data_IF_167103442629
#
_entry.id   IF_167103442629
#
_cell.length_a   1.000
_cell.length_b   1.000
_cell.length_c   1.000
_cell.angle_alpha   90.00
_cell.angle_beta   90.00
_cell.angle_gamma   90.00
#
_symmetry.space_group_name_H-M   'P 1'
#
loop_
_entity.id
_entity.type
_entity.pdbx_description
1 polymer ?
#
# COMPACT_ATOMS: atom_id res chain seq x y z
N UNK A 1 -53.57 43.10 -2.59
CA UNK A 1 -53.11 43.13 -0.67
C UNK A 1 -52.25 44.58 -0.24
N UNK A 2 -53.22 44.97 0.56
CA UNK A 2 -52.46 45.96 1.26
C UNK A 2 -50.93 45.72 2.18
N UNK A 3 -49.99 46.18 1.29
CA UNK A 3 -48.63 45.74 2.35
C UNK A 3 -48.40 46.84 3.31
N UNK A 4 -48.38 46.30 4.80
CA UNK A 4 -47.61 47.15 5.90
C UNK A 4 -46.36 47.38 6.04
N UNK A 5 -45.78 48.17 5.46
CA UNK A 5 -43.93 48.59 5.34
C UNK A 5 -43.82 48.90 6.99
N UNK A 6 -43.32 48.75 7.83
CA UNK A 6 -42.93 48.71 9.10
C UNK A 6 -41.11 48.58 8.67
N UNK A 7 -40.32 49.69 8.31
CA UNK A 7 -39.25 50.25 8.41
C UNK A 7 -38.17 49.80 9.63
N UNK A 8 -36.97 49.47 9.62
CA UNK A 8 -35.82 49.98 10.18
C UNK A 8 -34.61 49.54 9.93
N UNK A 9 -33.88 49.10 8.33
CA UNK A 9 -32.91 49.10 8.15
C UNK A 9 -33.21 48.81 6.36
N UNK A 10 -32.08 48.65 5.40
CA UNK A 10 -32.38 49.18 4.39
C UNK A 10 -32.76 47.89 3.45
N UNK A 11 -34.40 48.28 3.02
CA UNK A 11 -35.17 46.82 2.32
C UNK A 11 -35.57 47.29 1.56
N UNK A 12 -34.67 45.81 0.84
CA UNK A 12 -35.22 45.40 -0.64
C UNK A 12 -36.76 45.13 -1.16
N UNK A 13 -36.86 45.19 -2.14
CA UNK A 13 -38.20 44.95 -2.86
C UNK A 13 -38.31 43.90 -3.74
N UNK A 14 -39.26 43.25 -3.27
CA UNK A 14 -39.89 42.23 -4.77
C UNK A 14 -40.83 42.99 -5.89
N UNK A 15 -39.86 42.78 -6.81
CA UNK A 15 -41.09 42.99 -8.10
C UNK A 15 -41.47 42.17 -8.97
N UNK A 16 -42.65 42.25 -9.07
CA UNK A 16 -43.64 40.83 -9.84
C UNK A 16 -43.51 41.35 -11.29
N UNK A 17 -42.84 41.46 -11.85
CA UNK A 17 -42.82 41.49 -13.37
C UNK A 17 -43.72 40.69 -14.39
N UNK A 18 -44.25 39.68 -14.18
CA UNK A 18 -45.38 39.08 -14.38
C UNK A 18 -46.22 38.16 -13.72
N UNK A 19 -47.40 38.02 -14.08
CA UNK A 19 -48.32 36.45 -13.14
C UNK A 19 -48.86 36.33 -14.90
N UNK A 20 -49.34 35.19 -15.20
CA UNK A 20 -50.28 34.45 -16.03
C UNK A 20 -50.66 33.39 -14.86
N UNK A 21 -52.37 33.21 -15.44
CA UNK A 21 -53.01 31.79 -14.77
C UNK A 21 -52.76 31.08 -16.43
N UNK A 22 -52.20 29.90 -15.84
CA UNK A 22 -52.08 28.91 -17.34
C UNK A 22 -52.47 27.60 -16.35
N UNK A 23 -53.33 27.33 -17.32
CA UNK A 23 -54.46 26.29 -16.41
C UNK A 23 -54.45 26.34 -14.99
N UNK A 24 -54.45 25.41 -13.80
CA UNK A 24 -54.80 25.41 -12.52
C UNK A 24 -53.84 25.95 -11.07
N UNK A 25 -52.69 26.60 -12.77
CA UNK A 25 -51.46 27.31 -11.49
C UNK A 25 -51.43 28.81 -11.95
N UNK A 26 -50.61 29.67 -10.98
CA UNK A 26 -50.27 31.07 -11.16
C UNK A 26 -48.77 30.53 -11.45
N UNK A 27 -48.66 31.45 -12.69
CA UNK A 27 -46.88 31.25 -13.22
C UNK A 27 -46.92 32.85 -13.46
N UNK A 28 -44.90 32.98 -13.21
CA UNK A 28 -44.36 34.54 -12.87
C UNK A 28 -43.58 35.13 -12.87
N UNK A 29 -43.09 35.97 -13.43
CA UNK A 29 -41.62 35.92 -13.41
C UNK A 29 -41.31 37.33 -11.54
N UNK A 30 -40.83 36.94 -11.22
CA UNK A 30 -40.28 37.82 -10.22
C UNK A 30 -38.97 38.39 -10.12
N UNK A 31 -38.60 39.42 -10.06
CA UNK A 31 -37.34 40.42 -9.83
C UNK A 31 -36.88 40.68 -8.42
N UNK A 32 -36.21 39.85 -7.63
CA UNK A 32 -36.06 40.50 -6.65
C UNK A 32 -34.59 40.93 -6.60
N UNK A 33 -35.01 42.46 -6.00
CA UNK A 33 -33.73 43.27 -5.53
C UNK A 33 -33.34 43.85 -4.50
N UNK A 34 -32.18 43.00 -3.65
CA UNK A 34 -31.67 42.91 -2.56
C UNK A 34 -30.53 44.01 -2.58
N UNK A 35 -30.76 45.31 -1.72
CA UNK A 35 -29.58 46.34 -1.31
C UNK A 35 -28.24 45.69 -1.05
N UNK A 36 -27.46 45.79 -1.28
CA UNK A 36 -26.22 45.54 -1.06
C UNK A 36 -25.94 45.69 0.39
N UNK A 37 -26.96 46.89 1.21
CA UNK A 37 -26.76 46.72 2.71
C UNK A 37 -27.28 46.00 3.58
N UNK A 38 -28.47 45.60 2.82
CA UNK A 38 -29.19 44.38 3.30
C UNK A 38 -28.76 42.89 3.42
N UNK A 39 -27.79 42.70 2.97
CA UNK A 39 -26.90 41.63 2.71
C UNK A 39 -25.79 41.96 4.03
N UNK A 40 -26.45 41.09 4.23
CA UNK A 40 -24.85 41.28 6.51
C UNK A 40 -23.57 41.08 5.84
N UNK A 41 -23.56 42.64 6.18
CA UNK A 41 -22.13 43.36 6.04
C UNK A 41 -21.30 42.30 6.65
N UNK A 42 -20.06 41.62 6.51
CA UNK A 42 -18.78 40.99 6.71
C UNK A 42 -19.13 39.58 7.94
N UNK A 43 -20.63 39.87 8.90
CA UNK A 43 -21.13 38.45 9.30
C UNK A 43 -22.02 38.02 8.56
N UNK A 44 -21.59 36.34 8.13
CA UNK A 44 -22.10 35.87 7.22
C UNK A 44 -23.73 35.45 7.95
N UNK A 45 -24.40 34.92 6.82
CA UNK A 45 -25.71 34.42 7.09
C UNK A 45 -26.49 34.46 5.93
N UNK A 46 -27.53 33.87 6.11
CA UNK A 46 -28.82 34.45 4.63
C UNK A 46 -29.92 35.33 4.55
N UNK A 47 -30.20 36.01 3.71
CA UNK A 47 -31.40 36.39 3.55
C UNK A 47 -32.11 35.52 3.40
N UNK A 48 -33.56 35.61 4.43
CA UNK A 48 -34.48 34.82 4.08
C UNK A 48 -35.40 35.74 3.58
N UNK A 49 -35.49 35.20 2.16
CA UNK A 49 -37.33 35.52 1.41
C UNK A 49 -38.70 35.07 1.57
N UNK A 50 -39.18 35.08 2.35
CA UNK A 50 -40.23 34.65 2.42
C UNK A 50 -41.64 34.96 1.30
N UNK A 51 -41.73 34.56 0.20
CA UNK A 51 -42.92 35.12 -0.38
C UNK A 51 -44.08 34.03 -0.40
N UNK A 52 -45.13 34.98 0.64
CA UNK A 52 -46.39 34.45 0.67
C UNK A 52 -47.42 34.53 -0.55
N UNK A 53 -48.27 33.33 -0.93
CA UNK A 53 -49.36 33.55 -2.21
C UNK A 53 -50.74 33.19 -1.13
N UNK A 54 -51.62 34.59 -1.08
CA UNK A 54 -53.03 33.96 -0.79
C UNK A 54 -54.03 33.67 -2.02
N UNK A 55 -54.67 32.55 -1.94
CA UNK A 55 -55.38 31.94 -2.66
C UNK A 55 -56.87 31.48 -1.71
N UNK A 56 -57.71 31.91 -1.99
CA UNK A 56 -58.72 32.13 -1.84
C UNK A 56 -59.21 31.54 -0.34
N UNK A 57 -58.40 32.64 0.31
CA UNK A 57 -57.89 32.71 1.79
C UNK A 57 -57.12 31.92 2.39
N UNK A 58 -56.86 30.75 2.03
CA UNK A 58 -55.24 29.98 2.23
C UNK A 58 -53.89 30.43 1.67
N UNK A 59 -52.81 31.02 2.67
CA UNK A 59 -51.63 31.45 2.36
C UNK A 59 -51.17 30.24 2.36
N UNK A 60 -50.11 30.57 1.56
CA UNK A 60 -49.00 29.68 0.40
C UNK A 60 -47.59 29.96 1.12
N UNK A 61 -46.87 30.02 2.10
CA UNK A 61 -45.13 30.34 1.92
C UNK A 61 -44.37 29.81 1.02
N UNK A 62 -43.71 30.27 0.47
CA UNK A 62 -42.57 29.81 -0.11
C UNK A 62 -41.21 30.90 0.20
N UNK A 63 -40.53 30.12 0.01
CA UNK A 63 -38.51 30.59 1.17
C UNK A 63 -38.05 30.44 -0.36
N UNK A 64 -37.33 31.30 0.43
CA UNK A 64 -35.85 31.40 -0.82
C UNK A 64 -34.53 31.84 -0.19
N UNK A 65 -33.57 31.24 0.06
CA UNK A 65 -32.20 32.01 0.86
C UNK A 65 -31.09 32.36 0.31
N UNK A 66 -31.18 33.77 0.70
CA UNK A 66 -29.71 34.41 -0.49
C UNK A 66 -28.27 34.26 0.73
N UNK A 67 -27.29 34.23 0.29
CA UNK A 67 -26.08 34.25 0.71
C UNK A 67 -25.24 35.35 0.12
N UNK A 68 -24.02 35.97 0.91
CA UNK A 68 -22.76 36.77 0.54
C UNK A 68 -22.10 35.29 0.49
N UNK A 69 -21.53 35.64 -1.03
CA UNK A 69 -20.10 35.25 -1.24
C UNK A 69 -19.01 36.21 -1.59
N UNK A 70 -18.56 36.88 -0.60
CA UNK A 70 -17.53 37.90 -0.35
C UNK A 70 -16.90 37.61 0.41
N UNK A 71 -16.26 36.09 0.79
CA UNK A 71 -14.95 36.43 1.76
C UNK A 71 -14.47 35.29 0.69
N UNK A 72 -13.20 35.14 1.22
CA UNK A 72 -12.26 34.20 0.61
C UNK A 72 -12.44 33.10 1.25
N UNK A 73 -12.35 31.84 0.10
CA UNK A 73 -12.92 30.62 0.74
C UNK A 73 -12.32 29.64 1.58
N UNK A 74 -12.33 28.53 1.94
CA UNK A 74 -12.16 28.00 2.89
C UNK A 74 -10.55 27.27 2.42
N UNK A 75 -9.78 27.67 4.17
CA UNK A 75 -8.19 26.75 3.39
C UNK A 75 -7.96 25.50 4.51
N UNK A 76 -7.15 24.66 4.54
CA UNK A 76 -6.03 23.82 5.05
C UNK A 76 -4.94 24.51 5.38
N UNK A 77 -4.84 24.77 6.39
CA UNK A 77 -4.01 24.94 7.18
C UNK A 77 -2.57 24.21 7.22
N UNK A 78 -3.27 22.92 8.36
CA UNK A 78 -2.08 22.00 8.86
C UNK A 78 -2.54 21.25 8.42
N UNK A 79 -1.74 19.66 8.00
CA UNK A 79 -1.86 18.83 7.66
C UNK A 79 -0.90 17.16 8.30
N UNK A 80 -1.42 16.47 9.43
CA UNK A 80 -0.31 15.26 9.97
C UNK A 80 -0.91 14.10 9.81
N UNK A 81 -0.29 12.75 9.80
CA UNK A 81 -0.69 12.01 10.10
C UNK A 81 0.46 10.63 11.12
N UNK A 82 0.19 10.04 11.56
CA UNK A 82 1.50 9.31 12.36
C UNK A 82 0.75 7.45 12.49
N UNK A 83 1.36 6.31 12.54
CA UNK A 83 0.79 4.80 13.28
C UNK A 83 0.54 4.81 14.29
N UNK A 84 -0.49 5.17 14.92
CA UNK A 84 -1.18 4.97 16.58
C UNK A 84 -1.10 3.52 16.95
N UNK A 85 -1.36 2.95 16.77
CA UNK A 85 -0.95 1.23 16.55
C UNK A 85 -1.04 0.48 15.45
N UNK A 86 -0.37 -0.65 15.99
CA UNK A 86 -0.07 -2.17 14.77
C UNK A 86 0.07 -3.11 15.51
N UNK A 87 0.18 -4.49 14.67
CA UNK A 87 0.44 -5.82 15.13
C UNK A 87 1.52 -5.44 13.86
N UNK A 88 2.88 -6.26 14.33
CA UNK A 88 4.22 -6.13 13.14
C UNK A 88 4.41 -7.50 12.25
N UNK A 89 4.51 -7.23 11.61
CA UNK A 89 5.27 -8.44 10.49
C UNK A 89 6.47 -7.32 10.45
N UNK A 90 7.64 -8.25 9.98
CA UNK A 90 9.31 -8.25 9.75
C UNK A 90 9.62 -8.83 8.55
N UNK A 91 10.42 -7.53 7.74
CA UNK A 91 10.99 -8.49 6.62
C UNK A 91 12.07 -8.28 6.61
N UNK A 92 13.42 -8.64 6.03
CA UNK A 92 14.90 -8.16 6.13
C UNK A 92 15.21 -7.52 7.33
N UNK A 93 14.60 -7.54 9.05
CA UNK A 93 14.30 -6.88 10.10
C UNK A 93 13.85 -5.89 9.69
N UNK A 94 12.70 -4.81 8.77
CA UNK A 94 11.87 -3.79 8.69
C UNK A 94 10.98 -4.42 8.95
N UNK A 95 10.39 -3.53 10.11
CA UNK A 95 8.95 -3.54 10.55
C UNK A 95 7.84 -2.98 9.44
N UNK A 96 6.80 -3.72 9.29
CA UNK A 96 5.49 -3.34 8.36
C UNK A 96 4.33 -3.17 9.54
N UNK A 97 3.53 -2.39 9.58
CA UNK A 97 2.36 -2.19 10.10
C UNK A 97 1.56 -3.34 9.02
N UNK A 98 0.50 -4.10 9.68
CA UNK A 98 -0.18 -5.50 8.87
C UNK A 98 -1.01 -5.65 10.14
N UNK A 99 -1.89 -6.94 9.52
CA UNK A 99 -3.21 -7.19 10.55
C UNK A 99 -2.41 -8.81 11.15
N UNK A 100 -3.43 -9.06 12.49
CA UNK A 100 -2.72 -9.76 13.50
C UNK A 100 -4.68 -10.17 13.73
N UNK A 101 -4.65 -11.52 13.59
CA UNK A 101 -6.52 -11.51 14.11
C UNK A 101 -7.62 -10.54 13.48
N UNK A 102 -7.97 -10.17 14.73
CA UNK A 102 -8.72 -9.17 14.52
C UNK A 102 -8.51 -7.93 14.70
N UNK A 103 -7.01 -7.41 14.81
CA UNK A 103 -6.35 -6.25 15.00
C UNK A 103 -6.00 -5.97 13.73
N UNK A 104 -6.53 -4.83 12.98
CA UNK A 104 -6.05 -3.84 12.01
C UNK A 104 -5.24 -2.95 12.33
N UNK A 105 -4.31 -2.27 11.91
CA UNK A 105 -3.20 -1.35 11.73
C UNK A 105 -4.21 0.27 12.20
N UNK A 106 -3.66 0.86 12.80
CA UNK A 106 -4.07 2.26 12.90
C UNK A 106 -3.20 3.45 12.51
N UNK A 107 -4.54 3.93 11.65
CA UNK A 107 -3.47 5.67 11.34
C UNK A 107 -4.00 6.12 12.19
N UNK A 108 -3.73 7.77 12.55
CA UNK A 108 -4.07 9.09 13.49
C UNK A 108 -3.74 10.09 12.31
N UNK A 109 -5.23 10.79 12.16
CA UNK A 109 -4.70 12.02 11.48
C UNK A 109 -4.84 13.57 12.44
N UNK A 110 -4.38 14.45 11.70
CA UNK A 110 -5.10 15.66 12.49
C UNK A 110 -4.83 16.77 11.13
N UNK A 111 -5.79 17.25 11.10
CA UNK A 111 -5.85 18.39 9.87
C UNK A 111 -6.73 19.66 10.98
N UNK A 112 -5.96 20.92 10.64
CA UNK A 112 -6.83 22.15 10.79
C UNK A 112 -7.18 22.98 9.30
N UNK A 113 -8.45 23.44 9.71
CA UNK A 113 -8.66 24.03 8.34
C UNK A 113 -9.53 25.99 8.94
N UNK A 114 -9.37 26.67 8.08
CA UNK A 114 -9.61 27.77 8.42
C UNK A 114 -11.08 28.67 7.55
N UNK A 115 -11.63 29.06 7.63
CA UNK A 115 -12.78 29.82 6.84
C UNK A 115 -13.61 28.69 6.29
N UNK A 116 -13.88 27.50 6.65
CA UNK A 116 -14.97 26.40 6.45
C UNK A 116 -16.53 27.14 6.19
N UNK A 117 -16.67 28.21 6.99
CA UNK A 117 -18.14 28.53 6.85
C UNK A 117 -18.00 30.29 6.73
N UNK A 118 -16.95 30.69 6.30
CA UNK A 118 -16.89 31.90 5.56
C UNK A 118 -17.72 32.22 4.64
N UNK A 119 -18.19 31.34 3.37
CA UNK A 119 -19.71 31.74 2.36
C UNK A 119 -20.89 30.78 2.85
N UNK A 120 -20.72 29.95 3.58
CA UNK A 120 -21.94 28.98 3.77
C UNK A 120 -21.81 28.13 4.61
N UNK A 121 -22.85 27.78 5.01
CA UNK A 121 -22.90 26.78 5.84
C UNK A 121 -23.34 24.71 5.58
N UNK A 122 -22.16 24.20 5.61
CA UNK A 122 -22.94 23.01 5.63
C UNK A 122 -22.66 21.83 6.72
N UNK A 123 -23.10 20.62 6.69
CA UNK A 123 -22.95 19.65 7.51
C UNK A 123 -21.67 18.91 7.52
N UNK A 124 -21.21 18.99 6.29
CA UNK A 124 -20.01 17.93 6.01
C UNK A 124 -18.91 18.57 4.97
N UNK A 125 -17.88 19.31 5.98
CA UNK A 125 -17.51 20.80 5.44
C UNK A 125 -16.27 20.08 4.41
N UNK A 126 -15.87 18.92 5.03
CA UNK A 126 -14.85 18.40 4.71
C UNK A 126 -14.35 16.81 3.93
N UNK A 127 -14.45 16.61 2.71
CA UNK A 127 -13.83 15.60 2.42
C UNK A 127 -12.62 14.84 2.65
N UNK A 128 -12.56 13.82 3.08
CA UNK A 128 -11.11 12.73 3.04
C UNK A 128 -10.72 11.55 2.07
N UNK A 129 -9.98 11.32 1.23
CA UNK A 129 -9.70 10.54 0.74
C UNK A 129 -8.50 9.71 1.17
N UNK A 130 -8.07 8.54 2.05
CA UNK A 130 -7.00 7.43 2.06
C UNK A 130 -6.85 6.37 1.21
N UNK A 131 -8.22 6.42 0.02
CA UNK A 131 -7.76 4.65 -0.93
C UNK A 131 -6.27 4.29 -0.69
N UNK A 132 -5.47 4.84 -1.29
CA UNK A 132 -4.26 4.81 -1.69
C UNK A 132 -3.51 3.88 -0.13
N UNK A 133 -3.66 4.15 1.17
CA UNK A 133 -2.87 3.54 1.96
C UNK A 133 -4.16 2.49 2.74
N UNK A 134 -4.86 1.77 1.87
CA UNK A 134 -6.05 1.08 2.47
C UNK A 134 -7.34 1.42 3.15
N UNK A 135 -7.87 2.42 3.11
CA UNK A 135 -8.52 3.40 3.85
C UNK A 135 -9.92 3.38 3.09
N UNK A 136 -11.09 3.38 3.00
CA UNK A 136 -11.94 4.19 2.21
C UNK A 136 -11.91 5.43 2.63
N UNK A 137 -12.45 6.14 1.86
CA UNK A 137 -12.78 7.67 1.59
C UNK A 137 -14.35 7.71 2.46
N UNK A 138 -14.17 8.92 3.19
CA UNK A 138 -15.01 9.33 3.87
C UNK A 138 -15.40 11.07 4.09
N UNK A 139 -16.44 11.28 4.46
CA UNK A 139 -16.49 13.01 4.57
C UNK A 139 -16.90 13.17 6.22
N UNK A 140 -16.33 14.20 6.69
CA UNK A 140 -16.46 14.50 7.79
C UNK A 140 -17.24 15.67 8.23
N UNK A 141 -18.15 14.98 9.35
CA UNK A 141 -19.19 15.69 9.25
C UNK A 141 -19.14 16.88 10.53
N UNK A 142 -19.87 18.50 10.85
CA UNK A 142 -19.15 19.38 11.79
C UNK A 142 -19.27 18.73 13.11
N UNK A 143 -20.43 18.56 13.21
CA UNK A 143 -20.94 17.89 14.59
C UNK A 143 -20.13 16.23 15.01
N UNK A 144 -19.45 15.70 14.32
CA UNK A 144 -18.32 14.55 14.32
C UNK A 144 -17.82 14.72 16.13
N UNK A 145 -17.69 13.63 16.55
CA UNK A 145 -17.02 13.71 17.71
C UNK A 145 -15.52 14.11 17.58
N UNK A 146 -15.44 13.51 16.36
CA UNK A 146 -13.83 13.77 15.89
C UNK A 146 -13.52 15.40 15.36
N UNK A 147 -13.97 16.40 15.35
CA UNK A 147 -13.98 17.78 15.06
C UNK A 147 -13.77 18.29 16.83
N UNK A 148 -12.47 19.05 17.08
CA UNK A 148 -12.51 19.89 18.55
C UNK A 148 -13.63 21.31 18.20
N UNK A 149 -14.17 21.25 19.19
CA UNK A 149 -15.68 22.56 18.89
C UNK A 149 -16.25 22.39 18.29
N UNK A 150 -17.08 20.98 17.97
CA UNK A 150 -18.43 20.92 16.89
C UNK A 150 -19.06 20.93 18.04
N UNK A 151 -19.81 21.70 17.45
CA UNK A 151 -21.65 22.30 18.12
C UNK A 151 -22.53 20.69 17.59
N UNK A 152 -23.12 20.51 18.88
CA UNK A 152 -24.47 19.66 18.11
C UNK A 152 -25.69 20.36 17.56
N UNK A 153 -25.88 21.55 17.04
CA UNK A 153 -26.13 21.78 16.19
C UNK A 153 -25.45 22.64 15.01
N UNK A 154 -26.01 23.33 13.86
CA UNK A 154 -25.39 24.48 12.85
C UNK A 154 -25.04 25.36 14.28
N UNK A 155 -24.29 26.03 14.15
CA UNK A 155 -23.98 27.35 14.69
C UNK A 155 -24.97 27.91 15.00
N UNK A 156 -26.22 28.48 16.08
CA UNK A 156 -27.07 29.21 15.98
C UNK A 156 -26.19 30.89 16.28
N UNK A 157 -27.17 31.40 15.38
CA UNK A 157 -26.56 32.69 15.09
C UNK A 157 -26.33 33.38 16.98
N UNK A 158 -25.25 34.14 16.82
CA UNK A 158 -24.05 34.36 15.40
C UNK A 158 -23.52 33.34 15.61
N UNK A 159 -22.81 32.67 14.42
CA UNK A 159 -22.14 32.03 13.45
C UNK A 159 -20.76 32.53 14.03
N UNK A 160 -19.83 32.04 14.48
CA UNK A 160 -18.55 31.85 14.29
C UNK A 160 -17.69 31.95 12.53
N UNK A 161 -18.01 32.81 11.91
CA UNK A 161 -17.58 32.65 10.43
C UNK A 161 -16.08 32.18 10.57
N UNK A 162 -15.39 32.10 11.02
CA UNK A 162 -13.98 32.36 11.43
C UNK A 162 -13.38 31.26 12.45
N UNK A 163 -14.29 30.92 13.14
CA UNK A 163 -13.85 29.71 13.73
C UNK A 163 -12.95 28.12 12.56
N UNK A 164 -11.78 27.98 13.62
CA UNK A 164 -11.25 27.09 13.16
C UNK A 164 -11.95 25.37 13.41
N UNK A 165 -11.86 24.76 12.43
CA UNK A 165 -11.92 23.11 12.13
C UNK A 165 -10.73 22.61 12.31
N UNK A 166 -10.59 22.00 13.54
CA UNK A 166 -9.96 20.49 13.88
C UNK A 166 -10.38 19.87 14.05
N UNK A 167 -9.80 18.92 13.30
CA UNK A 167 -10.35 17.52 12.71
C UNK A 167 -8.99 16.35 13.32
N UNK A 168 -9.44 15.98 14.17
CA UNK A 168 -8.72 14.53 14.58
C UNK A 168 -9.56 13.48 14.98
N UNK A 169 -8.38 12.28 14.17
CA UNK A 169 -9.35 10.94 14.00
C UNK A 169 -8.41 9.94 13.44
N UNK A 170 -8.45 8.92 14.92
CA UNK A 170 -7.72 7.35 14.45
C UNK A 170 -8.70 6.84 13.52
N UNK A 171 -8.45 5.97 12.23
CA UNK A 171 -8.91 4.87 11.80
C UNK A 171 -7.93 3.63 11.67
N UNK A 172 -8.66 3.04 11.19
CA UNK A 172 -8.25 1.56 10.74
C UNK A 172 -8.07 1.22 8.85
N UNK A 173 -6.42 0.79 9.24
CA UNK A 173 -6.38 0.46 7.56
C UNK A 173 -7.09 -0.96 7.25
N UNK A 174 -8.40 -0.95 6.48
CA UNK A 174 -9.03 -1.77 6.33
C UNK A 174 -8.91 -3.10 4.74
N UNK A 175 -8.26 -2.50 4.30
CA UNK A 175 -8.13 -3.25 2.82
C UNK A 175 -7.01 -4.40 3.28
N UNK A 176 -7.38 -5.62 2.80
CA UNK A 176 -6.51 -6.69 2.61
C UNK A 176 -5.50 -6.53 1.32
N UNK A 177 -4.15 -6.94 0.97
CA UNK A 177 -3.00 -7.04 0.17
C UNK A 177 -2.74 -5.04 -0.28
N UNK A 178 -2.76 -4.74 0.91
CA UNK A 178 -2.28 -3.37 0.64
C UNK A 178 -0.52 -2.87 0.78
N UNK A 179 0.28 -2.57 -0.09
CA UNK A 179 1.87 -2.27 0.60
C UNK A 179 2.05 -0.81 0.70
N UNK A 180 2.74 -0.18 1.38
CA UNK A 180 3.20 1.39 1.39
C UNK A 180 4.46 1.36 1.74
N UNK A 181 5.62 1.83 0.58
CA UNK A 181 5.17 2.47 -0.49
C UNK A 181 5.10 1.11 -1.35
N UNK A 182 4.21 1.54 -2.64
CA UNK A 182 4.08 0.24 -3.91
C UNK A 182 4.89 -0.47 -4.12
N UNK A 183 4.61 -2.09 -5.44
CA UNK A 183 5.79 -2.44 -6.07
C UNK A 183 6.26 -1.51 -6.65
N UNK A 184 6.47 -0.39 -6.92
CA UNK A 184 7.07 0.58 -7.71
C UNK A 184 7.71 1.42 -6.94
N UNK A 185 8.24 1.68 -5.46
CA UNK A 185 8.41 2.62 -4.73
C UNK A 185 7.63 4.01 -4.68
N UNK A 186 6.40 3.75 -5.19
CA UNK A 186 5.69 4.89 -5.01
C UNK A 186 5.25 5.27 -3.28
N UNK A 187 5.01 6.66 -2.72
CA UNK A 187 4.37 6.33 -1.52
C UNK A 187 2.95 6.99 -1.57
N UNK A 188 2.13 5.95 -0.92
CA UNK A 188 0.38 6.49 -0.87
C UNK A 188 0.67 7.52 -0.42
N UNK A 189 -0.48 8.42 -0.65
CA UNK A 189 -0.94 9.87 -1.06
C UNK A 189 -2.32 9.89 -0.10
N UNK A 190 -3.02 10.60 0.87
CA UNK A 190 -3.78 11.14 1.54
C UNK A 190 -3.95 12.25 1.20
N UNK A 191 -5.22 13.06 0.32
CA UNK A 191 -6.18 14.04 0.23
C UNK A 191 -7.46 14.17 0.91
N UNK A 192 -7.12 15.69 0.95
CA UNK A 192 -8.54 15.91 1.57
C UNK A 192 -8.67 17.58 0.98
N UNK A 193 -10.60 17.36 0.67
CA UNK A 193 -11.23 18.81 0.01
C UNK A 193 -12.23 19.37 1.02
N UNK A 194 -11.85 20.76 1.16
CA UNK A 194 -12.90 21.39 1.31
C UNK A 194 -13.78 21.59 0.58
N UNK A 195 -15.23 21.79 1.15
CA UNK A 195 -16.26 21.09 0.17
C UNK A 195 -17.00 22.94 0.50
N UNK A 196 -16.81 23.88 -0.50
CA UNK A 196 -17.89 24.96 -0.90
C UNK A 196 -18.40 24.41 -2.27
N UNK A 197 -19.37 25.62 -2.38
CA UNK A 197 -20.62 25.46 -3.52
C UNK A 197 -20.16 26.75 -4.34
N UNK A 198 -19.71 27.49 -3.35
CA UNK A 198 -19.43 29.25 -3.98
C UNK A 198 -18.30 29.59 -4.28
N UNK A 199 -17.17 28.94 -3.51
CA UNK A 199 -15.44 29.32 -3.71
C UNK A 199 -14.70 28.10 -4.28
N UNK A 200 -13.52 28.20 -4.40
CA UNK A 200 -12.94 27.22 -4.95
C UNK A 200 -12.39 26.48 -3.93
N UNK A 201 -12.54 24.63 -4.11
CA UNK A 201 -12.35 24.26 -3.11
C UNK A 201 -10.82 24.20 -2.70
N UNK A 202 -10.16 24.13 -1.65
CA UNK A 202 -8.97 23.92 -1.11
C UNK A 202 -8.48 22.28 -0.79
N UNK A 203 -7.41 22.10 -1.42
CA UNK A 203 -6.97 20.55 -1.20
C UNK A 203 -5.50 20.86 -0.86
N UNK A 204 -5.18 19.62 0.06
CA UNK A 204 -4.10 19.69 0.85
C UNK A 204 -3.60 17.87 0.60
N UNK A 205 -2.68 17.32 1.09
CA UNK A 205 -1.67 16.33 0.62
C UNK A 205 -1.14 15.61 1.37
N UNK A 206 -0.96 14.68 1.82
CA UNK A 206 0.01 13.96 2.96
C UNK A 206 0.59 12.73 2.26
N UNK A 207 1.93 12.34 2.81
CA UNK A 207 2.19 11.40 2.62
C UNK A 207 2.57 10.26 4.14
N UNK A 208 1.77 9.59 4.73
CA UNK A 208 2.58 9.17 6.01
C UNK A 208 3.48 8.46 5.80
N UNK A 209 4.97 8.76 6.15
CA UNK A 209 5.68 7.54 6.46
C UNK A 209 5.73 6.25 7.39
N UNK A 210 4.55 5.64 6.75
CA UNK A 210 4.29 4.28 7.35
C UNK A 210 4.84 3.43 6.37
N UNK A 211 5.56 2.76 6.84
CA UNK A 211 5.47 1.04 6.07
C UNK A 211 4.53 -0.08 6.51
N UNK A 212 3.45 -0.09 5.53
CA UNK A 212 2.37 -1.12 5.64
C UNK A 212 2.62 -2.14 4.60
N UNK A 213 2.24 -3.52 5.20
CA UNK A 213 2.37 -4.67 4.32
C UNK A 213 1.08 -5.77 5.14
N UNK A 214 -0.38 -5.62 4.18
CA UNK A 214 -1.26 -6.17 5.03
C UNK A 214 -1.45 -7.48 4.18
N UNK A 215 -0.42 -7.85 2.88
CA UNK A 215 -0.08 -9.27 2.34
C UNK A 215 -0.17 -10.62 3.83
N UNK A 216 -1.39 -11.32 3.51
CA UNK A 216 -0.93 -13.14 4.11
C UNK A 216 0.03 -13.37 3.90
N UNK A 217 0.66 -14.34 3.90
CA UNK A 217 1.77 -15.23 3.45
C UNK A 217 0.99 -15.92 2.21
N UNK A 218 1.97 -15.44 1.36
CA UNK A 218 1.40 -16.02 -0.09
C UNK A 218 2.25 -16.81 -0.44
N UNK A 219 3.61 -16.26 -0.56
CA UNK A 219 4.65 -18.25 -0.64
C UNK A 219 3.77 -19.31 0.06
N UNK A 220 4.60 -20.28 -1.31
CA UNK A 220 4.03 -21.62 -1.10
C UNK A 220 5.69 -22.57 -1.70
N UNK A 221 5.40 -24.37 -1.21
CA UNK A 221 6.31 -25.14 -1.64
C UNK A 221 7.22 -24.77 -3.02
N UNK A 222 6.18 -23.85 -3.75
CA UNK A 222 6.65 -23.79 -5.71
C UNK A 222 6.68 -22.35 -5.64
N UNK A 223 6.07 -21.18 -4.39
CA UNK A 223 6.18 -19.52 -5.17
C UNK A 223 6.64 -19.04 -4.18
N UNK A 224 7.77 -18.09 -4.40
CA UNK A 224 7.87 -16.93 -3.71
C UNK A 224 7.48 -15.31 -4.34
N UNK A 225 6.71 -14.70 -3.52
CA UNK A 225 5.91 -13.59 -3.51
C UNK A 225 6.74 -12.45 -2.70
N UNK A 226 7.57 -12.24 -1.86
CA UNK A 226 8.95 -11.47 -1.50
C UNK A 226 8.00 -10.48 -0.46
N UNK A 227 6.17 -11.03 0.01
CA UNK A 227 5.60 -10.68 0.81
C UNK A 227 5.73 -11.01 2.28
N UNK A 228 6.38 -12.05 2.33
CA UNK A 228 6.36 -12.99 3.52
C UNK A 228 8.40 -13.55 3.89
N UNK A 229 8.86 -14.20 5.33
CA UNK A 229 10.07 -14.49 4.72
C UNK A 229 9.94 -16.25 5.39
N UNK A 230 8.81 -16.61 4.83
CA UNK A 230 8.03 -18.17 5.31
C UNK A 230 8.75 -19.03 5.23
N UNK A 231 9.35 -18.99 3.76
CA UNK A 231 10.60 -19.79 2.96
C UNK A 231 11.91 -19.71 2.99
N UNK A 232 12.04 -18.15 3.43
CA UNK A 232 13.73 -18.04 3.34
C UNK A 232 14.50 -18.61 4.58
N UNK A 233 15.82 -18.22 3.79
CA UNK A 233 16.58 -19.62 4.65
C UNK A 233 17.85 -18.35 4.89
N UNK A 234 18.82 -18.92 5.87
CA UNK A 234 20.66 -18.49 5.58
C UNK A 234 21.07 -18.56 4.85
N UNK A 235 21.80 -17.93 4.51
CA UNK A 235 22.76 -17.90 3.05
C UNK A 235 23.73 -19.38 3.51
N UNK A 236 24.34 -19.77 4.64
CA UNK A 236 24.95 -20.76 5.02
C UNK A 236 23.97 -21.88 5.75
N UNK A 237 22.91 -21.90 5.66
CA UNK A 237 21.79 -22.80 6.32
C UNK A 237 22.50 -24.66 6.19
N UNK A 238 23.22 -24.64 5.28
CA UNK A 238 23.94 -26.43 5.35
C UNK A 238 22.62 -27.24 4.59
N UNK A 239 23.24 -27.80 4.19
CA UNK A 239 22.32 -29.25 3.41
C UNK A 239 21.63 -30.19 4.39
N UNK A 240 21.77 -30.03 5.23
CA UNK A 240 21.04 -31.13 6.78
C UNK A 240 19.00 -31.54 6.48
N UNK A 241 19.01 -32.57 6.32
CA UNK A 241 17.42 -33.06 6.47
C UNK A 241 16.45 -32.03 7.58
N UNK A 242 15.38 -30.82 6.90
CA UNK A 242 14.86 -29.99 7.75
C UNK A 242 13.67 -31.00 7.89
N UNK A 243 12.86 -30.83 9.15
CA UNK A 243 11.75 -31.44 9.30
C UNK A 243 10.48 -30.90 8.62
N UNK A 244 10.62 -29.35 8.14
CA UNK A 244 9.99 -28.44 7.27
C UNK A 244 10.90 -27.86 6.65
N UNK A 245 9.79 -27.32 4.98
CA UNK A 245 10.85 -26.67 4.21
C UNK A 245 10.04 -25.11 5.01
N UNK A 246 8.80 -24.69 5.81
CA UNK A 246 8.55 -23.63 6.26
C UNK A 246 7.79 -23.19 7.50
N UNK A 247 8.14 -22.67 8.07
CA UNK A 247 7.76 -21.47 9.03
C UNK A 247 9.08 -22.47 10.34
N UNK A 248 8.42 -22.30 11.50
CA UNK A 248 9.49 -22.78 12.45
C UNK A 248 9.82 -24.16 12.62
N UNK A 249 9.15 -25.04 11.73
CA UNK A 249 9.85 -26.19 11.82
C UNK A 249 11.08 -26.26 11.08
N UNK A 250 12.26 -25.21 10.58
CA UNK A 250 13.17 -25.12 9.94
C UNK A 250 14.43 -25.08 10.82
N UNK A 251 14.12 -24.53 12.14
CA UNK A 251 15.30 -24.28 13.22
C UNK A 251 16.46 -23.52 13.27
N UNK A 252 17.42 -23.41 13.48
CA UNK A 252 18.58 -22.47 13.38
C UNK A 252 18.57 -22.08 11.74
N UNK A 253 18.14 -23.04 10.73
CA UNK A 253 18.14 -22.98 9.62
C UNK A 253 17.44 -21.58 9.19
N UNK A 254 16.69 -21.41 9.50
CA UNK A 254 15.48 -20.43 9.28
C UNK A 254 15.94 -18.60 9.24
N UNK A 255 16.01 -17.97 7.85
CA UNK A 255 16.06 -16.66 8.35
C UNK A 255 15.07 -15.97 9.20
N UNK A 256 15.52 -15.19 10.33
CA UNK A 256 14.80 -14.93 11.00
C UNK A 256 15.48 -13.15 11.19
N UNK A 257 14.28 -12.06 10.63
CA UNK A 257 14.65 -10.61 10.86
C UNK A 257 15.08 -10.26 11.92
N UNK A 258 15.28 -10.90 13.40
CA UNK A 258 16.21 -10.70 14.49
C UNK A 258 17.69 -10.13 14.26
N UNK A 259 18.35 -10.50 12.56
CA UNK A 259 19.59 -10.27 12.21
C UNK A 259 19.87 -9.46 11.30
N UNK A 260 21.00 -8.42 11.47
CA UNK A 260 21.39 -7.39 10.28
C UNK A 260 21.68 -8.07 9.02
N UNK A 261 20.99 -7.52 8.04
CA UNK A 261 21.66 -8.06 7.10
C UNK A 261 23.10 -7.99 6.58
N UNK A 262 23.86 -7.01 6.75
CA UNK A 262 24.80 -7.04 6.82
C UNK A 262 26.00 -8.01 7.74
N UNK A 263 25.16 -8.79 8.49
CA UNK A 263 25.96 -9.91 9.26
C UNK A 263 25.96 -11.17 8.51
N UNK A 264 25.13 -11.42 7.17
CA UNK A 264 24.89 -12.55 6.21
C UNK A 264 24.97 -12.06 5.17
N UNK A 265 25.52 -11.01 4.98
CA UNK A 265 25.46 -10.51 3.66
C UNK A 265 23.97 -11.10 2.45
N UNK A 266 23.16 -10.44 3.33
CA UNK A 266 21.51 -10.74 2.97
C UNK A 266 20.93 -10.39 1.88
N UNK A 267 20.33 -10.10 0.67
CA UNK A 267 19.48 -9.51 -0.09
C UNK A 267 18.28 -8.97 1.05
N UNK A 268 17.65 -7.71 0.84
CA UNK A 268 16.09 -7.49 1.19
C UNK A 268 15.47 -7.98 1.07
N UNK A 269 14.39 -8.60 1.60
CA UNK A 269 13.02 -7.77 1.18
C UNK A 269 12.12 -7.02 1.56
N UNK A 270 11.67 -6.46 0.58
CA UNK A 270 10.86 -5.18 0.46
C UNK A 270 9.79 -4.65 -0.43
N UNK A 271 8.18 -4.95 -0.16
CA UNK A 271 7.22 -4.79 -1.04
C UNK A 271 7.14 -5.33 -2.32
N UNK A 272 6.80 -6.80 -2.02
CA UNK A 272 6.74 -7.72 -2.84
C UNK A 272 7.88 -7.80 -3.91
N UNK A 273 9.29 -7.49 -3.27
CA UNK A 273 10.38 -7.48 -4.26
C UNK A 273 11.76 -7.77 -3.24
N UNK A 274 12.25 -8.45 -3.86
CA UNK A 274 14.42 -8.67 -3.87
C UNK A 274 14.73 -7.79 -4.43
N UNK A 275 15.50 -6.91 -3.62
CA UNK A 275 16.55 -5.98 -3.62
C UNK A 275 17.56 -5.73 -2.95
N UNK A 276 18.82 -5.22 -3.20
CA UNK A 276 20.17 -4.75 -2.49
C UNK A 276 19.61 -3.73 -1.34
N UNK A 277 19.81 -4.29 -0.05
CA UNK A 277 19.62 -3.25 0.99
C UNK A 277 20.04 -1.94 1.06
N UNK A 278 20.05 -0.52 0.79
CA UNK A 278 20.68 0.53 0.96
C UNK A 278 20.53 1.76 1.74
N UNK A 279 18.93 1.08 1.98
CA UNK A 279 17.90 2.26 2.29
C UNK A 279 18.05 2.69 3.56
N UNK A 280 17.67 3.79 4.51
CA UNK A 280 17.48 3.61 5.95
C UNK A 280 15.94 4.59 5.98
N UNK A 281 15.74 2.63 7.23
CA UNK A 281 14.04 2.96 7.89
C UNK A 281 13.75 2.92 9.01
N UNK A 282 14.52 4.13 9.64
CA UNK A 282 15.50 4.40 11.33
C UNK A 282 13.89 5.56 11.26
N UNK A 283 13.66 6.45 10.32
CA UNK A 283 12.76 7.26 10.33
C UNK A 283 10.86 7.39 10.14
N UNK A 284 11.19 5.90 10.05
CA UNK A 284 9.64 5.10 8.95
C UNK A 284 9.43 4.19 10.49
N UNK A 285 7.49 5.27 10.55
CA UNK A 285 6.54 3.83 11.42
C UNK A 285 6.52 2.52 10.96
N UNK A 286 6.28 1.49 11.71
CA UNK A 286 6.41 1.46 12.94
C UNK A 286 7.74 1.49 13.31
N UNK A 287 8.06 2.29 14.78
CA UNK A 287 9.24 2.03 15.29
C UNK A 287 10.38 1.10 15.35
N UNK A 288 11.58 1.45 15.10
CA UNK A 288 12.74 -0.02 15.32
C UNK A 288 12.92 -0.04 14.14
N UNK A 289 12.73 -0.17 12.98
CA UNK A 289 13.03 -0.39 11.95
C UNK A 289 15.35 0.02 11.20
N UNK A 290 15.56 -0.58 10.41
CA UNK A 290 17.16 -0.89 10.50
C UNK A 290 17.60 0.06 9.33
N UNK A 291 18.80 0.15 9.89
CA UNK A 291 19.15 1.86 8.48
C UNK A 291 20.39 0.73 7.77
N UNK A 292 20.30 0.63 6.35
CA UNK A 292 20.83 -0.21 5.59
C UNK A 292 22.29 0.61 4.65
N UNK A 293 21.77 1.73 5.32
CA UNK A 293 22.91 2.83 3.99
C UNK A 293 23.95 2.33 3.70
N UNK A 294 24.39 2.02 5.24
CA UNK A 294 25.91 1.36 5.19
C UNK A 294 26.61 0.23 4.16
N UNK A 295 25.42 -0.27 3.99
CA UNK A 295 25.94 -1.58 3.37
C UNK A 295 26.52 -1.33 1.41
N UNK A 296 25.98 -0.41 1.18
CA UNK A 296 26.34 0.32 0.52
C UNK A 296 28.13 -0.03 0.03
N UNK A 297 28.59 0.34 0.70
CA UNK A 297 30.17 1.00 0.84
C UNK A 297 30.97 -0.61 1.46
N UNK A 298 30.32 -1.44 1.94
CA UNK A 298 31.22 -2.14 3.00
C UNK A 298 31.10 -4.13 2.37
N UNK A 299 29.41 -4.35 1.79
CA UNK A 299 29.69 -5.62 1.49
C UNK A 299 29.48 -5.98 0.13
N UNK A 300 30.62 -6.92 -0.11
CA UNK A 300 30.98 -7.52 -1.49
C UNK A 300 29.41 -8.69 -2.08
N UNK A 301 29.57 -9.82 -2.50
CA UNK A 301 27.90 -10.35 -3.04
C UNK A 301 27.28 -10.31 -1.84
N UNK A 302 26.16 -10.71 -1.68
CA UNK A 302 24.53 -10.20 -1.75
C UNK A 302 23.74 -11.51 -1.64
N UNK A 303 23.06 -12.35 -0.96
CA UNK A 303 22.67 -13.30 -1.34
C UNK A 303 21.24 -13.28 -0.65
N UNK A 304 20.85 -14.37 -1.17
CA UNK A 304 18.97 -14.50 -0.91
C UNK A 304 19.08 -16.28 -1.32
N UNK A 305 18.59 -17.07 -0.32
CA UNK A 305 18.24 -18.72 -0.06
C UNK A 305 16.62 -18.75 0.04
N UNK A 306 16.32 -19.80 -1.07
CA UNK A 306 15.23 -20.52 -0.63
C UNK A 306 15.13 -21.91 -1.23
N UNK A 307 14.36 -22.50 -0.06
CA UNK A 307 13.92 -24.05 -0.76
C UNK A 307 12.54 -24.09 -1.53
N UNK A 308 12.21 -25.45 -2.69
CA UNK A 308 11.17 -25.53 -2.91
C UNK A 308 11.18 -26.85 -2.96
N UNK A 309 10.02 -27.73 -3.30
CA UNK A 309 9.36 -28.77 -3.02
C UNK A 309 8.29 -28.44 -3.90
N UNK A 310 8.20 -30.19 -4.61
CA UNK A 310 6.58 -30.35 -5.20
C UNK A 310 6.07 -30.22 -4.09
N UNK A 311 4.82 -29.73 -4.39
CA UNK A 311 3.56 -30.05 -3.13
C UNK A 311 3.01 -31.14 -2.86
N UNK A 312 2.92 -32.08 -3.73
CA UNK A 312 2.92 -33.13 -3.26
C UNK A 312 3.73 -33.84 -2.99
N UNK A 313 4.71 -33.82 -2.69
CA UNK A 313 5.83 -34.63 -1.74
C UNK A 313 6.39 -35.75 -3.35
N UNK A 314 6.25 -35.39 -4.27
CA UNK A 314 6.96 -36.24 -5.47
C UNK A 314 8.14 -36.13 -5.78
N UNK A 315 8.76 -37.40 -5.90
CA UNK A 315 10.38 -37.04 -6.68
C UNK A 315 10.06 -35.78 -8.07
N UNK A 316 11.18 -35.28 -7.99
CA UNK A 316 11.09 -34.75 -9.41
C UNK A 316 12.72 -34.69 -9.95
N UNK A 317 13.31 -34.43 -11.38
CA UNK A 317 14.19 -34.71 -11.74
C UNK A 317 14.24 -33.54 -12.75
N UNK A 318 13.38 -32.46 -13.10
CA UNK A 318 13.49 -31.40 -14.23
C UNK A 318 12.15 -30.36 -13.92
N UNK A 319 12.65 -29.11 -14.42
CA UNK A 319 11.56 -28.12 -14.09
C UNK A 319 12.13 -27.07 -15.06
N UNK A 320 11.54 -25.97 -14.67
CA UNK A 320 11.34 -24.03 -14.93
C UNK A 320 11.40 -23.10 -13.61
N UNK A 321 12.67 -22.62 -13.35
CA UNK A 321 12.63 -21.85 -12.46
C UNK A 321 12.61 -20.56 -13.22
N UNK A 322 10.82 -19.52 -12.85
CA UNK A 322 10.89 -18.64 -13.37
C UNK A 322 11.00 -17.26 -12.77
N UNK A 323 12.22 -16.61 -12.88
CA UNK A 323 12.60 -15.30 -11.94
C UNK A 323 11.96 -13.88 -12.33
N UNK A 324 11.21 -13.66 -12.16
CA UNK A 324 10.13 -12.39 -12.42
C UNK A 324 11.07 -11.16 -12.38
N UNK A 325 11.64 -10.24 -12.71
CA UNK A 325 12.05 -8.77 -12.71
C UNK A 325 13.98 -9.21 -12.92
N UNK A 326 13.77 -10.23 -13.76
CA UNK A 326 15.52 -10.29 -13.99
C UNK A 326 15.57 -10.82 -15.66
N UNK A 327 16.71 -9.55 -16.38
CA UNK A 327 16.77 -10.16 -17.91
C UNK A 327 17.62 -10.82 -18.18
N UNK A 328 18.20 -11.02 -19.35
CA UNK A 328 18.62 -11.89 -20.11
C UNK A 328 20.31 -11.25 -19.93
N UNK A 329 20.42 -9.80 -19.85
CA UNK A 329 21.91 -9.09 -19.45
C UNK A 329 21.90 -9.48 -18.34
N UNK A 330 20.87 -9.23 -17.23
CA UNK A 330 21.30 -9.61 -16.18
C UNK A 330 22.06 -11.07 -15.83
N UNK A 331 21.55 -12.08 -16.47
CA UNK A 331 22.02 -14.02 -16.56
C UNK A 331 23.37 -13.75 -17.25
N UNK A 332 23.69 -12.90 -18.20
CA UNK A 332 25.14 -12.77 -19.58
C UNK A 332 26.05 -12.29 -18.48
N UNK A 333 25.78 -11.03 -17.87
CA UNK A 333 26.74 -10.51 -17.25
C UNK A 333 27.17 -10.98 -16.34
N UNK A 334 26.55 -11.71 -15.54
CA UNK A 334 26.37 -12.50 -14.34
C UNK A 334 26.26 -11.39 -12.57
N UNK A 335 25.42 -10.07 -13.45
CA UNK A 335 25.49 -9.30 -12.17
C UNK A 335 24.63 -9.89 -11.20
N UNK A 336 24.11 -10.93 -11.34
CA UNK A 336 22.48 -11.55 -10.74
C UNK A 336 23.30 -13.21 -11.18
N UNK A 337 23.61 -14.21 -10.16
CA UNK A 337 24.18 -15.38 -10.18
C UNK A 337 22.87 -16.45 -9.43
N UNK A 338 22.40 -17.06 -10.40
CA UNK A 338 21.27 -17.96 -9.83
C UNK A 338 22.09 -19.37 -9.32
N UNK A 339 21.97 -19.92 -9.01
CA UNK A 339 22.30 -21.56 -8.41
C UNK A 339 21.17 -21.98 -7.93
N UNK A 340 21.33 -23.13 -8.15
CA UNK A 340 20.73 -24.63 -7.47
C UNK A 340 21.00 -25.52 -7.16
N UNK A 341 20.71 -26.52 -6.10
CA UNK A 341 21.39 -28.08 -5.92
C UNK A 341 19.83 -28.86 -4.93
N UNK A 342 20.09 -30.06 -5.33
CA UNK A 342 19.44 -30.67 -4.80
C UNK A 342 19.68 -30.32 -3.20
N UNK A 343 18.57 -30.77 -1.58
CA UNK A 343 18.88 -30.97 -0.71
C UNK A 343 18.15 -32.18 0.13
N UNK A 344 19.42 -32.33 1.72
CA UNK A 344 18.25 -33.70 2.05
C UNK A 344 19.66 -34.73 1.97
N UNK A 345 19.85 -35.79 3.09
CA UNK A 345 20.54 -36.99 3.00
C UNK A 345 20.21 -37.62 2.04
N UNK A 346 21.13 -37.83 1.16
CA UNK A 346 21.19 -39.35 0.17
C UNK A 346 21.12 -40.49 0.95
N UNK A 347 19.78 -40.92 -0.05
CA UNK A 347 18.92 -42.45 0.40
C UNK A 347 20.17 -43.36 0.35
N UNK A 348 20.77 -44.04 1.07
CA UNK A 348 21.61 -44.92 1.23
C UNK A 348 21.32 -46.53 -0.01
N UNK A 349 21.68 -46.40 -1.17
CA UNK A 349 21.37 -48.03 -2.01
C UNK A 349 20.89 -47.53 -3.12
N UNK A 350 20.65 -45.61 -3.53
CA UNK A 350 19.55 -45.56 -4.69
C UNK A 350 20.79 -45.03 -5.96
N UNK A 351 21.93 -45.48 -5.75
CA UNK A 351 22.31 -44.61 -7.39
C UNK A 351 24.22 -44.51 -6.84
N UNK A 352 24.88 -43.85 -7.67
CA UNK A 352 26.17 -43.72 -7.46
C UNK A 352 26.95 -43.15 -6.68
N UNK A 353 25.77 -42.47 -5.68
CA UNK A 353 26.72 -41.41 -4.88
C UNK A 353 26.70 -42.47 -2.99
N UNK A 354 27.87 -42.03 -2.94
CA UNK A 354 28.44 -42.97 -1.84
C UNK A 354 27.41 -42.37 -0.50
N UNK A 355 26.92 -43.08 0.48
CA UNK A 355 26.00 -42.66 1.40
C UNK A 355 26.86 -41.32 2.15
N UNK A 356 25.87 -40.90 2.69
CA UNK A 356 26.58 -39.69 3.98
C UNK A 356 26.62 -38.27 2.74
N UNK A 357 26.61 -37.94 1.86
CA UNK A 357 26.32 -36.80 1.12
C UNK A 357 24.98 -36.11 1.55
N UNK A 358 24.88 -34.90 2.32
CA UNK A 358 24.08 -34.25 3.00
C UNK A 358 23.35 -32.80 1.65
N UNK A 359 23.70 -33.30 0.68
CA UNK A 359 23.41 -32.26 -0.92
C UNK A 359 24.24 -32.42 -1.79
N UNK A 360 23.67 -31.84 -3.03
CA UNK A 360 24.49 -31.49 -4.27
C UNK A 360 25.63 -30.37 -4.13
N UNK A 361 26.30 -30.69 -5.22
CA UNK A 361 27.13 -29.39 -5.62
C UNK A 361 25.85 -28.15 -6.01
N UNK A 362 26.34 -26.91 -6.65
CA UNK A 362 25.35 -25.74 -6.70
C UNK A 362 25.74 -25.64 -8.16
N UNK A 363 24.80 -25.88 -9.10
CA UNK A 363 24.12 -25.72 -10.57
C UNK A 363 24.06 -24.43 -10.67
N UNK A 364 24.96 -23.74 -11.38
CA UNK A 364 24.82 -22.00 -11.76
C UNK A 364 23.54 -22.45 -13.41
N UNK A 365 22.71 -21.28 -13.38
CA UNK A 365 21.51 -21.18 -14.08
C UNK A 365 21.86 -20.16 -14.86
N UNK A 366 23.30 -19.58 -15.08
CA UNK A 366 23.84 -18.49 -15.39
C UNK A 366 24.71 -19.33 -16.85
N UNK A 367 24.93 -20.15 -16.52
CA UNK A 367 25.95 -20.80 -17.92
C UNK A 367 25.33 -22.18 -18.36
N UNK A 368 25.67 -21.60 -19.76
CA UNK A 368 24.70 -23.25 -20.77
C UNK A 368 25.92 -24.15 -20.47
N UNK A 369 24.96 -25.47 -20.07
CA UNK A 369 25.59 -26.64 -20.17
C UNK A 369 25.16 -27.71 -21.26
N UNK A 370 26.01 -28.49 -21.76
CA UNK A 370 25.48 -29.18 -22.52
C UNK A 370 25.38 -31.11 -21.43
N UNK A 371 23.78 -31.02 -21.54
CA UNK A 371 23.46 -32.59 -20.47
C UNK A 371 24.21 -33.84 -20.86
N UNK A 372 25.07 -34.10 -21.89
CA UNK A 372 26.02 -35.12 -22.17
C UNK A 372 27.19 -34.90 -21.90
N UNK A 373 27.91 -33.83 -21.08
CA UNK A 373 28.99 -33.70 -20.75
C UNK A 373 29.78 -32.95 -19.69
N UNK A 374 28.57 -32.81 -18.91
CA UNK A 374 28.55 -32.00 -17.93
C UNK A 374 29.36 -32.69 -16.82
N UNK A 375 30.27 -32.74 -16.08
CA UNK A 375 30.59 -33.80 -14.75
C UNK A 375 31.50 -32.25 -13.77
N UNK A 376 30.10 -31.78 -13.07
CA UNK A 376 30.56 -30.90 -11.93
C UNK A 376 31.26 -32.14 -10.63
N UNK A 377 31.68 -31.33 -9.71
CA UNK A 377 31.80 -32.03 -8.81
C UNK A 377 30.86 -32.43 -8.08
N UNK A 378 31.07 -33.62 -7.74
CA UNK A 378 29.54 -34.10 -7.28
C UNK A 378 28.41 -34.12 -7.90
N UNK A 379 28.30 -34.08 -9.75
CA UNK A 379 27.53 -35.12 -10.20
C UNK A 379 26.64 -33.98 -11.16
N UNK A 380 26.06 -32.48 -10.81
CA UNK A 380 24.54 -32.20 -10.16
C UNK A 380 24.20 -31.72 -11.72
N UNK A 381 23.12 -31.73 -12.19
CA UNK A 381 22.20 -31.72 -13.10
C UNK A 381 22.67 -30.70 -14.09
N UNK A 382 21.46 -30.19 -15.54
CA UNK A 382 22.09 -29.14 -16.33
C UNK A 382 21.09 -27.89 -16.53
N UNK A 383 21.37 -26.79 -16.88
CA UNK A 383 20.30 -26.16 -17.42
C UNK A 383 20.52 -26.53 -19.19
N UNK A 384 19.42 -27.24 -19.58
CA UNK A 384 19.17 -27.46 -20.64
C UNK A 384 18.56 -26.37 -21.63
N UNK A 385 19.51 -26.00 -22.78
CA UNK A 385 18.77 -24.60 -23.37
C UNK A 385 18.45 -25.38 -24.87
N UNK A 386 17.17 -26.32 -24.17
CA UNK A 386 16.50 -26.43 -24.98
C UNK A 386 15.63 -25.53 -25.79
N UNK A 387 16.14 -24.97 -27.27
CA UNK A 387 15.25 -24.10 -28.00
C UNK A 387 14.43 -23.02 -27.12
N UNK A 388 14.87 -21.86 -27.03
CA UNK A 388 14.60 -20.34 -26.25
C UNK A 388 13.96 -20.06 -25.24
N UNK A 389 14.39 -21.01 -24.06
CA UNK A 389 14.06 -20.33 -23.01
C UNK A 389 15.08 -20.02 -22.21
N UNK A 390 15.38 -17.68 -22.36
CA UNK A 390 15.50 -17.04 -22.20
C UNK A 390 15.37 -16.43 -20.75
N UNK A 391 15.91 -15.73 -20.03
CA UNK A 391 15.56 -14.85 -18.49
C UNK A 391 14.12 -14.26 -19.29
N UNK A 392 13.24 -14.34 -18.61
CA UNK A 392 12.78 -15.02 -17.06
C UNK A 392 12.84 -16.24 -16.73
N UNK A 393 12.66 -17.13 -17.51
CA UNK A 393 12.36 -18.76 -17.77
C UNK A 393 14.03 -19.72 -17.77
N UNK A 394 13.92 -20.17 -16.73
CA UNK A 394 15.44 -21.40 -16.45
C UNK A 394 15.11 -22.70 -16.30
N UNK A 395 15.19 -23.65 -17.72
CA UNK A 395 14.55 -24.36 -17.79
C UNK A 395 15.98 -25.51 -17.14
N UNK A 396 15.77 -26.18 -16.06
CA UNK A 396 17.02 -27.23 -15.44
C UNK A 396 16.67 -28.48 -15.33
N UNK A 397 17.51 -29.59 -15.61
CA UNK A 397 17.29 -30.97 -15.31
C UNK A 397 18.13 -31.31 -14.31
N UNK A 398 18.25 -32.46 -12.88
CA UNK A 398 18.74 -32.72 -11.72
C UNK A 398 19.46 -33.72 -12.64
N UNK A 399 19.60 -34.33 -13.67
CA UNK A 399 19.91 -35.59 -13.80
C UNK A 399 19.82 -36.95 -13.02
N UNK A 400 21.19 -37.48 -13.05
CA UNK A 400 21.15 -38.77 -11.79
C UNK A 400 20.75 -37.98 -10.39
N UNK A 401 20.24 -36.84 -10.11
CA UNK A 401 20.87 -36.77 -8.62
C UNK A 401 18.67 -35.93 -8.28
N UNK A 402 18.31 -36.17 -9.53
CA UNK A 402 16.88 -36.25 -8.86
C UNK A 402 16.53 -36.16 -7.38
N UNK A 403 15.23 -35.22 -7.05
CA UNK A 403 14.88 -35.06 -5.75
C UNK A 403 14.51 -36.59 -5.17
N UNK A 404 14.35 -37.49 -5.96
CA UNK A 404 14.15 -39.46 -5.65
C UNK A 404 14.97 -39.67 -4.29
N UNK A 405 16.64 -39.14 -4.87
CA UNK A 405 17.59 -39.58 -3.74
C UNK A 405 17.81 -38.65 -2.44
N UNK A 406 17.26 -37.59 -2.26
CA UNK A 406 16.96 -37.01 -1.41
C UNK A 406 15.58 -36.54 -0.03
N UNK A 407 15.97 -37.02 0.90
CA UNK A 407 14.75 -37.19 2.18
C UNK A 407 13.33 -36.38 2.23
N UNK A 408 13.91 -35.11 1.90
CA UNK A 408 13.02 -33.99 1.75
C UNK A 408 12.63 -33.74 0.05
N UNK A 409 13.03 -34.50 -0.90
CA UNK A 409 12.72 -34.16 -2.25
C UNK A 409 12.40 -32.79 -2.63
N UNK A 410 13.86 -32.03 -2.41
CA UNK A 410 13.71 -30.27 -2.50
C UNK A 410 14.79 -30.00 -3.31
N UNK A 411 14.81 -28.44 -3.37
CA UNK A 411 15.48 -28.02 -4.42
C UNK A 411 16.00 -26.77 -3.44
N UNK A 412 17.32 -26.35 -3.36
CA UNK A 412 17.44 -25.15 -2.94
C UNK A 412 18.68 -24.14 -3.95
N UNK A 413 17.54 -23.20 -3.99
CA UNK A 413 18.04 -22.08 -4.65
C UNK A 413 18.67 -20.55 -4.03
N UNK A 414 19.29 -20.42 -4.48
CA UNK A 414 20.62 -18.83 -4.33
C UNK A 414 20.28 -17.92 -5.54
N UNK A 415 19.99 -16.67 -5.07
CA UNK A 415 20.57 -15.61 -5.84
C UNK A 415 21.21 -14.90 -5.07
N UNK A 416 22.29 -14.23 -5.94
CA UNK A 416 23.33 -13.72 -5.38
C UNK A 416 23.48 -12.33 -6.96
N UNK A 417 23.60 -11.41 -5.78
CA UNK A 417 23.47 -10.10 -6.62
C UNK A 417 25.58 -9.92 -6.47
N UNK A 418 25.96 -9.59 -7.57
CA UNK A 418 27.76 -9.41 -7.57
C UNK A 418 28.14 -7.82 -6.92
N UNK A 419 29.13 -7.48 -6.22
CA UNK A 419 29.10 -6.52 -6.43
C UNK A 419 27.61 -5.26 -5.78
N UNK A 420 26.57 -5.89 -5.30
CA UNK A 420 25.21 -5.25 -5.35
C UNK A 420 24.79 -3.52 -5.11
N UNK A 421 25.98 -2.92 -4.73
CA UNK A 421 26.15 -1.41 -4.64
C UNK A 421 25.65 -0.67 -5.86
N UNK A 422 25.86 -1.15 -6.92
CA UNK A 422 25.96 -0.48 -8.01
C UNK A 422 24.37 -1.23 -9.17
N UNK A 423 24.01 -1.76 -8.41
CA UNK A 423 22.58 -2.46 -9.42
C UNK A 423 21.65 -2.17 -8.43
N UNK A 424 21.11 -1.43 -9.37
CA UNK A 424 19.99 -0.96 -8.89
C UNK A 424 18.66 -2.09 -10.22
N UNK A 425 18.93 -3.26 -9.39
CA UNK A 425 17.72 -4.48 -9.67
C UNK A 425 16.93 -5.22 -8.78
N UNK A 426 15.84 -5.75 -9.36
CA UNK A 426 14.38 -6.11 -8.54
C UNK A 426 13.77 -7.16 -8.85
N UNK A 427 14.08 -8.41 -7.99
CA UNK A 427 13.02 -9.66 -8.12
C UNK A 427 11.67 -9.65 -7.56
N UNK A 428 10.84 -9.55 -8.12
CA UNK A 428 9.43 -9.58 -8.06
C UNK A 428 9.25 -11.00 -7.66
N UNK A 429 9.40 -12.50 -8.17
CA UNK A 429 8.75 -13.57 -7.84
C UNK A 429 9.88 -14.07 -8.18
N UNK A 430 9.67 -15.90 -7.75
CA UNK A 430 10.09 -16.44 -8.04
C UNK A 430 9.31 -17.99 -7.85
N UNK A 431 9.13 -18.45 -9.16
CA UNK A 431 8.06 -19.83 -9.39
C UNK A 431 8.61 -21.01 -10.19
N UNK A 432 8.74 -22.30 -9.27
CA UNK A 432 9.33 -23.40 -10.27
C UNK A 432 7.68 -24.07 -10.86
N UNK A 433 8.03 -24.43 -12.26
CA UNK A 433 6.45 -24.03 -12.84
C UNK A 433 7.26 -25.78 -13.50
N UNK A 434 6.44 -26.41 -14.26
CA UNK A 434 6.72 -27.65 -15.21
C UNK A 434 7.55 -28.69 -14.32
N UNK A 435 7.58 -28.55 -12.84
CA UNK A 435 7.96 -30.00 -11.92
C UNK A 435 7.73 -31.10 -12.42
N UNK A 436 8.74 -31.92 -13.10
CA UNK A 436 8.44 -32.89 -13.80
C UNK A 436 9.51 -33.66 -13.43
N UNK A 437 8.68 -35.53 -13.18
CA UNK A 437 9.86 -36.30 -12.97
C UNK A 437 10.87 -36.61 -14.43
#
# INVERSE_FOLDING_TARGET
GTTNVQSSTPSGYITINSLQTVNTRVEGNITLTVPTSALLSSVGGYLRVDAEHTISGSTYPEQVEFFLDTAAGPSIATWSGSLASSPVKFLSGVKFATYSGATSPQLAFNLAASGIWANTYRGDPLAIDPSEVGMGSYIVAYNSSTVTKAGSTPPVAPFKFNEDFIYSETKPITQANVVNPDNNGNWSTIYAETRDPFSNVDTASYQPLVLINTYSNESTDVLETFYDEDYRLLANSGTTSLGSIHGSGRGSQAWDSTKHLATVSGLQVINGRLVFGSQDFSSYSPVGSPNYTSLSSTIGDAVYVRRFRDSNGSARSRGILRIEGMTETDRTTKNVVVDLRVVGPHITGSGTQGPGNTGTGWLSLNTSYNSATFVGDTGDGCFTTSQGQVAPNFEFTLGSFSTAFAANKAIEVRITYKNPAALNKTISKLHIIDWNQ
#
